data_IF_965961744931
#
_entry.id   IF_965961744931
#
_cell.length_a   1.000
_cell.length_b   1.000
_cell.length_c   1.000
_cell.angle_alpha   90.00
_cell.angle_beta   90.00
_cell.angle_gamma   90.00
#
_symmetry.space_group_name_H-M   'P 1'
#
loop_
_entity.id
_entity.type
_entity.pdbx_description
1 polymer ?
#
# COMPACT_ATOMS: atom_id res chain seq x y z
N UNK A 1 0.32 18.14 4.23
CA UNK A 1 -0.43 19.35 4.81
C UNK A 1 -1.05 19.99 3.06
N UNK A 2 -2.71 20.47 3.24
CA UNK A 2 -2.41 21.14 1.94
C UNK A 2 -2.99 22.37 1.45
N UNK A 3 -2.48 22.71 0.79
CA UNK A 3 -1.71 24.43 0.63
C UNK A 3 -1.22 24.84 1.61
N UNK A 4 0.17 24.60 1.93
CA UNK A 4 0.51 25.22 3.31
C UNK A 4 0.25 25.13 4.82
N UNK A 5 -1.27 24.21 5.06
CA UNK A 5 -2.45 24.19 6.12
C UNK A 5 -3.69 25.20 6.14
N UNK A 6 -3.74 25.43 4.97
CA UNK A 6 -5.13 25.90 4.32
C UNK A 6 -6.10 24.92 4.79
N UNK A 7 -6.07 23.56 4.72
CA UNK A 7 -6.88 22.15 4.87
C UNK A 7 -5.90 21.38 5.33
N UNK A 8 -6.43 20.00 6.05
CA UNK A 8 -5.77 19.07 6.86
C UNK A 8 -6.23 17.82 5.84
N UNK A 9 -5.16 16.96 5.13
CA UNK A 9 -5.83 15.65 4.63
C UNK A 9 -6.37 14.67 5.64
N UNK A 10 -7.92 14.26 5.19
CA UNK A 10 -8.53 13.47 5.78
C UNK A 10 -7.99 11.90 5.75
N UNK A 11 -7.33 11.68 5.10
CA UNK A 11 -6.40 10.31 4.86
C UNK A 11 -6.82 9.45 3.81
N UNK A 12 -6.65 8.25 3.40
CA UNK A 12 -6.83 8.22 2.47
C UNK A 12 -8.41 6.95 2.39
N UNK A 13 -8.81 6.77 3.08
CA UNK A 13 -9.85 6.12 3.50
C UNK A 13 -11.21 6.70 3.29
N UNK A 14 -11.66 7.85 3.16
CA UNK A 14 -12.53 8.26 2.25
C UNK A 14 -12.57 8.32 1.05
N UNK A 15 -11.39 8.80 0.17
CA UNK A 15 -11.34 8.44 -1.16
C UNK A 15 -11.81 6.93 -1.60
N UNK A 16 -11.45 6.07 -0.75
CA UNK A 16 -11.74 4.50 -0.96
C UNK A 16 -12.45 4.11 -0.96
N UNK A 17 -13.57 4.97 -0.49
CA UNK A 17 -15.07 5.11 0.13
C UNK A 17 -15.63 5.27 -1.76
N UNK A 18 -15.16 6.60 -1.81
CA UNK A 18 -15.39 7.15 -2.96
C UNK A 18 -15.62 6.11 -4.47
N UNK A 19 -14.05 5.39 -4.13
CA UNK A 19 -14.06 4.23 -5.19
C UNK A 19 -15.00 3.50 -5.13
N UNK A 20 -15.22 2.76 -3.93
CA UNK A 20 -16.19 1.64 -3.93
C UNK A 20 -17.11 2.19 -4.25
N UNK A 21 -17.87 3.07 -4.08
CA UNK A 21 -19.25 3.49 -4.91
C UNK A 21 -19.38 3.88 -6.52
N UNK A 22 -18.00 4.01 -7.07
CA UNK A 22 -17.74 4.09 -8.18
C UNK A 22 -17.86 2.77 -8.70
N UNK A 23 -17.11 1.68 -8.44
CA UNK A 23 -17.11 0.69 -8.82
C UNK A 23 -18.40 -0.50 -8.57
N UNK A 24 -19.47 0.25 -7.71
CA UNK A 24 -20.74 -0.60 -7.46
C UNK A 24 -22.02 0.32 -7.90
N UNK A 25 -21.55 1.53 -8.85
CA UNK A 25 -22.93 2.48 -9.12
C UNK A 25 -23.15 1.73 -10.45
N UNK A 26 -22.67 0.82 -11.18
CA UNK A 26 -23.19 0.03 -12.42
C UNK A 26 -22.62 -1.30 -12.16
N UNK A 27 -23.50 -2.31 -12.77
CA UNK A 27 -23.37 -3.89 -12.66
C UNK A 27 -22.60 -3.93 -14.36
N UNK A 28 -21.59 -4.60 -14.23
CA UNK A 28 -20.97 -5.15 -15.25
C UNK A 28 -21.79 -5.76 -16.38
N UNK A 29 -22.28 -4.91 -17.16
CA UNK A 29 -23.47 -6.05 -18.22
C UNK A 29 -24.89 -6.45 -17.62
N UNK A 30 -24.91 -6.16 -17.00
CA UNK A 30 -26.48 -6.67 -15.68
C UNK A 30 -26.06 -8.37 -15.56
N UNK A 31 -25.01 -8.73 -15.36
CA UNK A 31 -24.40 -10.18 -15.40
C UNK A 31 -23.99 -10.33 -14.08
N UNK A 32 -22.75 -9.67 -13.50
CA UNK A 32 -22.09 -9.50 -12.03
C UNK A 32 -22.20 -7.70 -11.82
N UNK A 33 -22.11 -8.15 -10.49
CA UNK A 33 -21.27 -6.51 -9.67
C UNK A 33 -20.37 -6.35 -9.97
N UNK A 34 -20.07 -5.22 -10.25
CA UNK A 34 -18.50 -4.17 -10.52
C UNK A 34 -17.46 -4.60 -9.24
N UNK A 35 -16.35 -5.35 -9.09
CA UNK A 35 -15.35 -5.37 -8.56
C UNK A 35 -14.37 -5.11 -9.14
N UNK A 36 -13.39 -4.23 -7.79
CA UNK A 36 -12.14 -3.88 -7.81
C UNK A 36 -11.16 -4.11 -6.76
N UNK A 37 -9.70 -4.31 -7.27
CA UNK A 37 -8.65 -4.52 -6.30
C UNK A 37 -7.70 -3.49 -6.31
N UNK A 38 -7.80 -2.91 -5.22
CA UNK A 38 -7.13 -1.70 -4.74
C UNK A 38 -5.17 -1.71 -4.41
N UNK A 39 -4.63 -1.50 -4.71
CA UNK A 39 -3.33 -1.06 -4.54
C UNK A 39 -2.53 -0.49 -3.18
N UNK A 40 -1.85 -0.66 -2.91
CA UNK A 40 -0.60 0.25 -1.42
C UNK A 40 0.32 0.09 -1.33
N UNK A 41 1.61 0.11 -0.94
CA UNK A 41 2.95 0.01 -0.75
C UNK A 41 2.83 -0.46 0.84
N UNK A 42 2.91 -1.35 1.49
CA UNK A 42 3.34 -1.67 2.72
C UNK A 42 3.84 -0.76 4.08
N UNK A 43 4.58 0.21 3.42
CA UNK A 43 5.66 1.03 3.96
C UNK A 43 4.39 2.69 4.10
N UNK A 44 3.61 2.41 3.46
CA UNK A 44 2.51 3.79 3.34
C UNK A 44 1.88 4.01 4.90
N UNK A 45 2.10 4.82 5.11
CA UNK A 45 2.00 5.53 6.57
C UNK A 45 0.33 5.35 7.39
N UNK A 46 -0.59 5.06 6.40
CA UNK A 46 -1.51 4.52 6.92
C UNK A 46 -1.81 2.97 6.96
N UNK A 47 -0.99 2.21 6.85
CA UNK A 47 -1.24 1.27 6.16
C UNK A 47 -2.02 0.18 7.57
N UNK A 48 -1.67 0.06 8.67
CA UNK A 48 -2.04 -0.75 9.64
C UNK A 48 -3.90 -0.29 9.20
N UNK A 49 -4.48 0.58 9.24
CA UNK A 49 -5.77 1.33 8.85
C UNK A 49 -6.21 0.64 7.44
N UNK A 50 -5.37 0.66 6.59
CA UNK A 50 -5.63 0.26 5.08
C UNK A 50 -5.79 -1.53 4.82
N UNK A 51 -5.17 -2.43 5.90
CA UNK A 51 -4.92 -3.68 6.28
C UNK A 51 -6.04 -3.93 6.70
N UNK A 52 -7.00 -3.56 7.49
CA UNK A 52 -8.02 -3.86 8.19
C UNK A 52 -9.34 -3.04 7.70
N UNK A 53 -9.06 -2.42 6.14
CA UNK A 53 -10.55 -2.07 6.14
C UNK A 53 -11.24 -3.17 5.55
N UNK A 54 -11.08 -4.54 5.37
CA UNK A 54 -12.08 -5.43 4.96
C UNK A 54 -12.61 -6.43 6.06
N UNK A 55 -12.02 -5.68 7.59
CA UNK A 55 -12.62 -6.63 8.88
C UNK A 55 -13.64 -6.01 8.70
N UNK A 56 -14.65 -7.07 9.48
CA UNK A 56 -16.04 -7.01 9.57
C UNK A 56 -16.30 -6.43 11.04
N UNK A 57 -15.61 -6.68 11.74
CA UNK A 57 -15.58 -5.61 13.03
C UNK A 57 -15.09 -4.17 12.79
N UNK A 58 -15.82 -3.25 13.50
CA UNK A 58 -15.28 -2.03 13.23
C UNK A 58 -16.22 -0.88 13.26
N UNK A 59 -16.35 -0.12 13.04
CA UNK A 59 -17.27 1.80 12.45
C UNK A 59 -17.17 1.46 11.06
N UNK A 60 -18.28 1.82 10.91
CA UNK A 60 -18.35 2.18 9.38
C UNK A 60 -17.34 2.85 8.75
N UNK A 61 -16.90 3.87 9.60
CA UNK A 61 -16.44 5.32 8.32
C UNK A 61 -15.09 4.94 8.35
N UNK A 62 -13.88 3.83 9.27
CA UNK A 62 -12.75 3.41 8.81
C UNK A 62 -13.04 1.90 8.23
N UNK A 63 -13.93 1.53 7.50
CA UNK A 63 -14.22 0.74 6.49
C UNK A 63 -14.32 0.76 4.88
N UNK A 64 -13.81 -0.47 4.49
CA UNK A 64 -14.38 -0.44 2.98
C UNK A 64 -14.20 -2.00 2.59
N UNK A 65 -15.23 -2.54 2.65
CA UNK A 65 -15.27 -4.41 2.84
C UNK A 65 -15.73 -5.06 1.19
N UNK A 66 -16.29 -3.40 0.33
CA UNK A 66 -16.93 -4.07 -0.74
C UNK A 66 -15.82 -4.37 -2.09
N UNK A 67 -14.35 -3.86 -1.88
CA UNK A 67 -13.16 -4.04 -2.63
C UNK A 67 -12.19 -4.92 -1.99
N UNK A 68 -11.69 -5.38 -2.96
CA UNK A 68 -9.97 -6.59 -2.26
C UNK A 68 -8.45 -5.28 -2.43
N UNK A 69 -7.75 -5.92 -1.78
CA UNK A 69 -6.35 -5.00 -1.28
C UNK A 69 -5.22 -5.54 -2.24
N UNK A 70 -4.52 -5.69 -2.50
CA UNK A 70 -3.03 -5.71 -2.62
C UNK A 70 -2.00 -4.94 -2.23
N UNK A 71 -1.34 -5.48 -1.11
CA UNK A 71 0.07 -5.18 -0.35
C UNK A 71 0.48 -5.14 -1.28
N UNK A 72 2.01 -3.94 -1.71
CA UNK A 72 2.70 -4.12 -2.54
C UNK A 72 4.17 -4.28 -1.39
N UNK A 73 4.71 -5.26 -1.80
CA UNK A 73 5.93 -5.44 -0.98
C UNK A 73 7.39 -5.43 -1.58
N UNK A 74 8.57 -5.38 -1.66
CA UNK A 74 10.09 -5.96 -2.09
C UNK A 74 10.93 -6.40 -0.94
N UNK A 75 12.38 -6.58 -1.05
CA UNK A 75 13.36 -7.26 -0.68
C UNK A 75 13.86 -6.86 0.20
N UNK A 76 13.30 -5.67 0.77
CA UNK A 76 14.16 -4.88 1.83
C UNK A 76 12.85 -5.27 2.63
N UNK A 77 11.62 -4.93 2.87
CA UNK A 77 10.74 -5.16 3.41
C UNK A 77 10.79 -6.71 4.66
N UNK A 78 11.11 -7.55 3.11
CA UNK A 78 10.94 -8.80 3.80
C UNK A 78 12.23 -9.24 4.58
N UNK A 79 13.94 -8.34 4.61
CA UNK A 79 14.74 -8.24 5.03
C UNK A 79 14.76 -7.33 6.39
N UNK A 80 13.57 -7.29 6.31
CA UNK A 80 13.91 -6.62 7.99
C UNK A 80 12.76 -7.60 8.92
N UNK A 81 11.77 -7.89 8.05
CA UNK A 81 10.96 -9.30 8.73
C UNK A 81 12.14 -10.18 9.23
N UNK A 82 12.90 -11.18 8.26
CA UNK A 82 13.78 -11.70 8.26
C UNK A 82 14.49 -11.68 9.72
N UNK A 83 15.42 -9.83 9.54
CA UNK A 83 16.10 -9.61 10.65
C UNK A 83 15.44 -8.99 12.28
N UNK A 84 14.11 -9.66 11.99
CA UNK A 84 13.20 -8.61 13.27
C UNK A 84 14.10 -7.27 13.35
N UNK A 85 13.64 -6.59 12.71
CA UNK A 85 13.65 -5.31 12.82
C UNK A 85 12.55 -4.48 12.52
N UNK A 86 12.51 -3.27 12.12
CA UNK A 86 11.61 -2.49 12.23
C UNK A 86 11.22 -1.73 11.01
N UNK A 87 10.22 -1.63 10.39
CA UNK A 87 9.80 -1.05 9.13
C UNK A 87 9.35 0.88 9.32
N UNK A 88 9.74 1.25 8.81
CA UNK A 88 9.50 3.45 8.88
C UNK A 88 7.96 3.34 7.82
N UNK A 89 7.21 3.52 8.35
CA UNK A 89 6.03 4.37 7.43
C UNK A 89 6.07 5.25 7.24
N UNK A 90 5.63 6.34 5.92
CA UNK A 90 6.03 7.09 5.46
C UNK A 90 4.56 7.60 4.80
N UNK A 91 4.72 9.30 4.32
CA UNK A 91 3.51 9.58 3.45
C UNK A 91 4.44 9.60 2.31
N UNK A 92 4.24 9.26 0.89
CA UNK A 92 4.54 9.47 -0.46
C UNK A 92 4.99 10.88 -0.53
N UNK A 93 4.06 12.23 -0.07
CA UNK A 93 4.59 13.00 0.09
C UNK A 93 5.65 13.70 0.41
N UNK A 94 5.96 13.27 1.74
CA UNK A 94 7.07 13.79 2.57
C UNK A 94 8.37 13.04 2.22
N UNK A 95 8.78 11.72 1.29
CA UNK A 95 9.59 11.21 0.79
C UNK A 95 9.61 11.31 -0.96
N UNK A 96 10.65 12.13 -1.54
CA UNK A 96 10.06 12.50 -2.61
C UNK A 96 11.16 11.77 -3.42
N UNK A 97 10.87 11.21 -4.54
CA UNK A 97 11.43 9.65 -5.22
C UNK A 97 10.97 8.21 -4.82
N UNK A 98 11.08 8.42 -3.42
CA UNK A 98 10.95 6.88 -2.74
C UNK A 98 9.58 6.07 -3.11
N UNK A 99 8.63 6.74 -3.89
CA UNK A 99 7.70 6.06 -4.47
C UNK A 99 7.90 5.66 -5.76
N UNK A 100 8.64 6.23 -6.60
CA UNK A 100 9.01 5.54 -7.54
C UNK A 100 9.98 4.51 -7.71
N UNK A 101 11.41 5.12 -6.74
CA UNK A 101 12.31 3.77 -6.58
C UNK A 101 11.74 3.05 -6.64
N UNK A 102 10.81 2.67 -5.25
CA UNK A 102 10.33 1.28 -4.81
C UNK A 102 9.85 0.01 -5.89
N UNK A 103 9.62 0.99 -7.15
CA UNK A 103 9.16 -0.27 -8.29
C UNK A 103 10.37 -0.12 -9.49
N UNK A 104 11.35 0.90 -9.77
CA UNK A 104 12.00 0.81 -10.54
C UNK A 104 13.32 0.24 -10.09
N UNK A 105 13.73 1.03 -9.23
CA UNK A 105 15.29 0.35 -8.45
C UNK A 105 15.70 0.45 -7.78
N UNK A 106 15.83 -0.68 -6.88
CA UNK A 106 15.58 -1.21 -5.51
C UNK A 106 16.92 -0.54 -4.64
N UNK A 107 18.28 -1.02 -5.51
CA UNK A 107 19.44 0.13 -4.70
C UNK A 107 18.89 1.17 -4.68
N UNK A 108 18.42 2.26 -5.14
CA UNK A 108 17.77 3.74 -4.98
C UNK A 108 17.32 3.70 -3.80
N UNK A 109 16.21 2.78 -3.69
CA UNK A 109 15.23 2.86 -2.54
C UNK A 109 15.75 2.55 -1.61
N UNK A 110 16.36 1.29 -1.41
CA UNK A 110 16.97 0.98 0.05
C UNK A 110 17.72 2.40 0.60
N UNK A 111 18.52 2.95 -0.70
CA UNK A 111 19.53 4.39 -0.11
C UNK A 111 18.19 5.63 0.13
N UNK A 112 17.39 5.54 -0.23
CA UNK A 112 16.44 6.50 -0.16
C UNK A 112 15.62 6.18 1.37
N UNK A 113 14.99 5.29 1.67
CA UNK A 113 14.65 4.66 2.66
C UNK A 113 15.44 4.71 3.41
N UNK A 114 16.78 4.65 3.85
CA UNK A 114 17.60 4.50 4.98
C UNK A 114 17.76 5.98 5.38
N UNK A 115 17.79 6.92 4.08
CA UNK A 115 18.33 8.30 4.29
C UNK A 115 16.90 8.57 4.91
N UNK A 116 16.07 8.70 4.64
CA UNK A 116 14.81 9.14 5.12
C UNK A 116 14.30 8.53 6.79
N UNK A 117 14.63 7.26 6.86
CA UNK A 117 14.94 6.66 8.17
C UNK A 117 15.87 7.46 9.36
N UNK A 118 16.29 8.49 8.87
CA UNK A 118 17.68 8.81 9.64
C UNK A 118 17.67 10.32 9.41
N UNK A 119 16.70 11.37 8.91
CA UNK A 119 15.66 12.22 8.87
C UNK A 119 14.60 12.28 9.76
N UNK A 120 15.28 13.07 11.26
CA UNK A 120 14.31 13.50 12.02
C UNK A 120 13.88 14.93 11.55
N UNK A 121 13.69 15.07 10.37
CA UNK A 121 12.78 16.63 10.34
C UNK A 121 11.29 15.91 9.40
N UNK A 122 11.51 14.34 9.01
CA UNK A 122 10.64 13.99 7.60
C UNK A 122 9.48 13.33 8.80
N UNK A 123 8.19 13.64 8.76
CA UNK A 123 6.95 12.59 10.07
C UNK A 123 7.30 11.42 9.50
N UNK A 124 7.31 10.27 10.34
CA UNK A 124 7.26 8.71 10.26
C UNK A 124 7.03 7.80 11.43
N UNK A 125 6.18 6.79 11.35
CA UNK A 125 6.22 6.23 12.27
C UNK A 125 7.07 4.93 12.23
N UNK A 126 7.25 4.23 12.78
CA UNK A 126 8.25 3.01 13.17
C UNK A 126 7.43 1.70 14.08
N UNK A 127 7.29 0.83 13.09
CA UNK A 127 6.26 -0.36 13.61
C UNK A 127 7.64 -1.91 13.55
N UNK A 128 7.14 -2.92 14.33
CA UNK A 128 8.37 -4.01 14.50
C UNK A 128 7.78 -4.59 13.22
N UNK A 129 8.45 -5.21 12.44
CA UNK A 129 8.19 -6.04 10.72
C UNK A 129 7.66 -7.19 11.36
N UNK A 130 7.98 -7.75 12.57
CA UNK A 130 6.59 -9.04 12.45
C UNK A 130 5.62 -8.55 12.88
N UNK A 131 4.95 -7.50 13.78
CA UNK A 131 3.87 -7.15 14.16
C UNK A 131 3.00 -6.76 12.64
N UNK A 132 3.59 -5.69 11.78
CA UNK A 132 3.20 -5.26 10.55
C UNK A 132 2.74 -6.85 9.91
N UNK A 133 3.82 -7.39 9.38
CA UNK A 133 3.82 -9.00 8.98
C UNK A 133 2.31 -9.76 9.07
N UNK A 134 2.61 -9.55 10.68
CA UNK A 134 1.38 -10.48 11.11
C UNK A 134 -0.06 -10.16 10.97
N UNK A 135 -0.12 -8.36 10.91
CA UNK A 135 -1.40 -7.93 11.19
C UNK A 135 -1.63 -8.51 9.69
N UNK A 136 -1.05 -8.17 8.58
CA UNK A 136 -1.31 -8.28 7.27
C UNK A 136 -1.48 -9.46 7.19
N UNK A 137 -1.03 -10.59 7.15
CA UNK A 137 -1.18 -12.20 7.18
C UNK A 137 -2.17 -12.74 7.71
N UNK A 138 -2.46 -12.20 9.02
CA UNK A 138 -3.91 -12.02 9.66
C UNK A 138 -5.19 -11.66 9.34
N UNK A 139 -5.38 -10.73 9.00
CA UNK A 139 -6.46 -10.10 7.57
C UNK A 139 -6.60 -10.83 6.25
N UNK A 140 -5.48 -11.04 5.91
CA UNK A 140 -5.20 -11.71 4.86
C UNK A 140 -6.22 -14.05 4.95
N UNK A 141 -5.94 -14.05 6.03
CA UNK A 141 -5.98 -15.41 6.62
C UNK A 141 -7.53 -15.14 6.88
N UNK A 142 -8.32 -14.61 7.43
CA UNK A 142 -9.64 -13.97 7.72
C UNK A 142 -10.24 -13.53 6.70
N UNK A 143 -10.05 -13.09 5.58
CA UNK A 143 -10.98 -12.33 4.83
C UNK A 143 -10.65 -13.01 3.31
N UNK A 144 -9.45 -13.95 3.09
CA UNK A 144 -9.15 -14.33 1.71
C UNK A 144 -8.90 -13.18 0.60
N UNK A 145 -8.75 -11.99 1.11
CA UNK A 145 -9.14 -10.78 0.00
C UNK A 145 -7.93 -9.90 0.20
N UNK A 146 -6.98 -10.30 1.14
CA UNK A 146 -5.88 -9.35 1.28
C UNK A 146 -4.91 -9.89 0.11
N UNK A 147 -4.36 -9.15 -0.69
CA UNK A 147 -3.64 -10.00 -2.06
C UNK A 147 -1.31 -9.63 -1.74
N UNK A 148 -0.78 -9.96 -2.65
CA UNK A 148 0.30 -9.65 -2.08
C UNK A 148 1.11 -9.31 -3.58
N UNK A 149 1.76 -8.03 -4.05
CA UNK A 149 2.13 -7.93 -5.01
C UNK A 149 3.92 -7.86 -4.43
N UNK A 150 4.44 -8.44 -5.10
CA UNK A 150 6.30 -8.52 -5.44
C UNK A 150 6.66 -7.53 -6.22
N UNK A 151 6.78 -6.54 -5.87
CA UNK A 151 7.33 -5.57 -6.75
C UNK A 151 8.44 -5.33 -7.25
N UNK A 152 9.49 -5.64 -6.77
CA UNK A 152 10.57 -5.81 -7.38
C UNK A 152 10.69 -7.30 -8.45
N UNK A 153 10.07 -8.13 -8.11
CA UNK A 153 9.76 -9.03 -9.13
C UNK A 153 9.04 -8.90 -10.42
N UNK A 154 7.83 -7.97 -10.17
CA UNK A 154 7.23 -7.19 -11.22
C UNK A 154 7.95 -6.66 -12.39
N UNK A 155 9.31 -6.13 -11.76
CA UNK A 155 9.92 -5.23 -12.73
C UNK A 155 11.11 -5.75 -13.12
N UNK A 156 11.72 -6.30 -12.30
CA UNK A 156 13.28 -7.39 -12.92
C UNK A 156 12.97 -8.63 -13.58
N UNK A 157 11.83 -9.12 -13.78
CA UNK A 157 11.47 -9.88 -14.61
C UNK A 157 10.21 -10.14 -15.28
N UNK A 158 10.56 -8.77 -15.73
CA UNK A 158 9.43 -8.26 -16.59
C UNK A 158 9.73 -7.74 -18.23
N UNK A 159 8.55 -7.85 -19.01
CA UNK A 159 8.77 -7.22 -20.99
C UNK A 159 9.01 -5.54 -20.38
N UNK A 160 9.08 -4.87 -20.03
CA UNK A 160 8.93 -3.97 -19.80
C UNK A 160 10.39 -3.14 -19.26
N UNK A 161 10.95 -2.47 -19.62
CA UNK A 161 12.38 -0.99 -19.45
C UNK A 161 11.49 -0.46 -18.08
N UNK A 162 11.53 -0.96 -16.67
CA UNK A 162 11.22 -0.12 -15.59
C UNK A 162 11.57 1.63 -15.44
N UNK A 163 13.00 1.97 -15.47
CA UNK A 163 13.38 2.79 -16.05
C UNK A 163 12.46 3.92 -17.44
N UNK A 164 11.50 3.44 -17.89
CA UNK A 164 10.43 3.81 -18.94
C UNK A 164 9.00 3.83 -18.37
N UNK A 165 8.85 2.16 -18.23
CA UNK A 165 7.47 2.18 -18.33
C UNK A 165 7.31 0.84 -16.82
N UNK A 166 7.80 1.58 -15.77
CA UNK A 166 7.42 -0.09 -15.07
C UNK A 166 5.86 -0.38 -14.60
N UNK A 167 5.90 -1.06 -14.11
CA UNK A 167 4.69 -2.04 -13.86
C UNK A 167 4.09 -1.64 -12.02
N UNK A 168 3.59 -0.62 -11.89
CA UNK A 168 3.17 -0.62 -10.47
C UNK A 168 1.59 -0.70 -9.92
N UNK A 169 1.20 -1.95 -10.84
CA UNK A 169 -0.02 -2.06 -10.16
C UNK A 169 0.04 -3.94 -10.58
N UNK A 170 -1.02 -4.60 -10.12
CA UNK A 170 -1.99 -5.31 -10.87
C UNK A 170 -3.43 -5.36 -10.90
N UNK A 171 -3.91 -6.65 -11.91
CA UNK A 171 -5.09 -6.47 -11.64
C UNK A 171 -6.52 -6.71 -10.64
N UNK A 172 -7.87 -7.24 -10.90
CA UNK A 172 -8.86 -7.43 -10.07
C UNK A 172 -8.53 -9.10 -9.42
N UNK A 173 -7.37 -9.80 -9.96
CA UNK A 173 -7.22 -10.85 -9.60
C UNK A 173 -5.86 -11.39 -9.38
N UNK A 174 -4.59 -10.72 -9.11
CA UNK A 174 -3.40 -10.36 -9.38
C UNK A 174 -2.68 -11.66 -10.29
#
# INVERSE_FOLDING_TARGET
PIRGGEAFHTGCIPFYKYFQTAVKCCSQGGVRGGAATLFYPIWHREVESLLVLKNNRGVEENRVRHMDYGVQINKLMYTRLLKGGNISLFSPSDVPGLYDAFFEDQDEFERLYTQYEADDTIQRETVKAVDLFSLMMQERASTGRIYVQNVDHCNTHSPFDASVAPIRQSNLCL
#
